data_IF_614588627641
#
_entry.id   IF_614588627641
#
_cell.length_a   1.000
_cell.length_b   1.000
_cell.length_c   1.000
_cell.angle_alpha   90.00
_cell.angle_beta   90.00
_cell.angle_gamma   90.00
#
_symmetry.space_group_name_H-M   'P 1'
#
loop_
_entity.id
_entity.type
_entity.pdbx_description
1 polymer ?
#
# COMPACT_ATOMS: atom_id res chain seq x y z
N UNK A 1 9.52 2.42 -31.89
CA UNK A 1 9.75 0.80 -31.20
C UNK A 1 10.41 0.85 -29.52
N UNK A 2 10.05 0.32 -28.65
CA UNK A 2 10.86 0.66 -27.82
C UNK A 2 11.98 -0.52 -27.31
N UNK A 3 13.24 -0.12 -27.45
CA UNK A 3 14.48 -0.84 -27.78
C UNK A 3 15.23 -1.47 -26.41
N UNK A 4 13.86 -1.97 -25.21
CA UNK A 4 14.31 -3.13 -24.02
C UNK A 4 13.22 -3.42 -23.54
N UNK A 5 13.44 -4.98 -23.99
CA UNK A 5 12.18 -6.03 -23.35
C UNK A 5 11.59 -6.13 -21.97
N UNK A 6 12.79 -5.29 -21.34
CA UNK A 6 12.89 -5.25 -19.66
C UNK A 6 11.98 -4.17 -19.45
N UNK A 7 12.08 -3.23 -19.83
CA UNK A 7 11.18 -1.88 -19.78
C UNK A 7 9.80 -1.91 -19.15
N UNK A 8 9.13 -1.99 -18.29
CA UNK A 8 7.43 -1.68 -18.07
C UNK A 8 6.91 -0.33 -17.42
N UNK A 9 6.37 0.13 -18.61
CA UNK A 9 5.89 1.21 -18.91
C UNK A 9 4.75 1.51 -17.63
N UNK A 10 4.73 1.93 -16.78
CA UNK A 10 4.11 2.82 -15.24
C UNK A 10 3.41 3.98 -16.12
N UNK A 11 2.61 4.43 -17.06
CA UNK A 11 2.52 6.18 -16.82
C UNK A 11 1.48 6.45 -16.05
N UNK A 12 0.81 5.56 -15.52
CA UNK A 12 -0.34 6.54 -14.27
C UNK A 12 0.20 6.46 -12.97
N UNK A 13 0.81 5.53 -12.68
CA UNK A 13 1.47 5.09 -11.18
C UNK A 13 2.52 6.04 -10.74
N UNK A 14 2.75 6.74 -9.48
CA UNK A 14 3.48 7.52 -8.86
C UNK A 14 4.75 6.53 -8.95
N UNK A 15 6.10 7.18 -8.68
CA UNK A 15 7.17 6.43 -8.63
C UNK A 15 7.50 6.35 -7.49
N UNK A 16 6.83 6.58 -6.95
CA UNK A 16 7.50 6.51 -5.29
C UNK A 16 6.47 5.32 -4.59
N UNK A 17 5.02 5.08 -4.81
CA UNK A 17 4.64 3.89 -4.63
C UNK A 17 4.98 2.64 -5.48
N UNK A 18 5.93 2.79 -6.70
CA UNK A 18 6.35 1.67 -7.44
C UNK A 18 7.95 1.60 -6.42
N UNK A 19 8.28 2.61 -6.17
CA UNK A 19 9.17 2.07 -5.11
C UNK A 19 9.17 1.30 -3.63
N UNK A 20 8.06 1.75 -3.20
CA UNK A 20 7.32 1.08 -2.24
C UNK A 20 7.17 -0.36 -2.60
N UNK A 21 6.98 -0.49 -3.58
CA UNK A 21 6.55 -2.16 -4.16
C UNK A 21 7.48 -2.81 -4.28
N UNK A 22 8.54 -2.38 -4.90
CA UNK A 22 10.28 -2.66 -5.54
C UNK A 22 10.90 -3.02 -3.76
N UNK A 23 10.83 -2.04 -3.15
CA UNK A 23 11.46 -2.49 -1.78
C UNK A 23 10.78 -3.59 -1.31
N UNK A 24 9.60 -3.56 -0.93
CA UNK A 24 8.52 -4.24 -0.27
C UNK A 24 9.30 -5.79 -1.36
N UNK A 25 9.24 -5.90 -2.76
CA UNK A 25 9.83 -7.70 -3.27
C UNK A 25 11.13 -7.90 -2.25
N UNK A 26 11.86 -6.70 -2.21
CA UNK A 26 13.20 -7.04 -2.15
C UNK A 26 13.42 -7.65 -0.71
N UNK A 27 12.92 -6.57 0.35
CA UNK A 27 12.95 -6.81 1.69
C UNK A 27 11.86 -7.84 2.66
N UNK A 28 10.87 -7.98 1.83
CA UNK A 28 9.05 -8.61 2.63
C UNK A 28 8.96 -7.55 3.46
N UNK A 29 9.45 -6.10 3.35
CA UNK A 29 8.89 -5.18 4.50
C UNK A 29 8.71 -3.83 3.62
N UNK A 30 6.77 -3.78 3.48
CA UNK A 30 6.98 -2.19 3.59
C UNK A 30 7.58 -1.22 4.15
N UNK A 31 8.22 -0.14 3.89
CA UNK A 31 9.32 1.10 4.92
C UNK A 31 8.04 1.39 5.61
N UNK A 32 8.03 0.80 6.54
CA UNK A 32 7.04 1.00 7.78
C UNK A 32 7.31 2.70 8.04
N UNK A 33 6.24 3.22 7.39
CA UNK A 33 6.17 5.18 7.68
C UNK A 33 5.60 5.40 8.84
N UNK A 34 5.01 4.32 9.89
CA UNK A 34 5.12 4.51 11.09
C UNK A 34 5.83 5.45 11.86
N UNK A 35 5.68 6.60 12.04
CA UNK A 35 6.55 7.49 13.20
C UNK A 35 6.99 6.52 14.42
N UNK A 36 8.60 6.00 14.47
CA UNK A 36 8.83 5.36 15.93
C UNK A 36 8.06 6.49 17.55
N UNK A 37 7.33 7.82 16.76
CA UNK A 37 6.84 8.61 17.66
C UNK A 37 5.27 8.93 17.36
N UNK A 38 4.67 9.08 18.36
CA UNK A 38 3.39 10.02 17.79
C UNK A 38 3.18 10.83 17.01
N UNK A 39 3.40 10.85 15.76
CA UNK A 39 2.53 12.03 14.75
C UNK A 39 1.57 13.06 15.79
N UNK A 40 2.19 14.22 16.49
CA UNK A 40 1.42 15.42 16.99
C UNK A 40 0.51 16.28 16.02
N UNK A 41 0.71 16.12 14.82
CA UNK A 41 0.37 16.70 13.45
C UNK A 41 -0.28 15.88 12.59
N UNK A 42 -2.34 16.20 12.93
CA UNK A 42 -3.13 15.18 12.17
C UNK A 42 -2.62 15.28 10.50
N UNK A 43 -2.22 16.43 9.95
CA UNK A 43 -1.77 16.64 8.32
C UNK A 43 -0.82 15.80 8.24
N UNK A 44 0.30 15.14 8.96
CA UNK A 44 1.86 14.31 8.49
C UNK A 44 0.70 12.82 8.74
N UNK A 45 0.13 12.86 9.87
CA UNK A 45 -1.04 11.48 9.57
C UNK A 45 -1.33 11.15 8.35
N UNK A 46 -2.27 12.13 7.83
CA UNK A 46 -3.54 11.95 6.74
C UNK A 46 -2.19 11.56 5.29
N UNK A 47 -0.99 12.22 5.27
CA UNK A 47 -0.07 12.08 3.95
C UNK A 47 0.09 10.12 4.30
N UNK A 48 0.37 9.77 5.43
CA UNK A 48 0.79 8.86 5.84
C UNK A 48 -0.11 7.90 5.20
N UNK A 49 -1.44 8.29 5.44
CA UNK A 49 -2.58 7.43 5.23
C UNK A 49 -2.93 7.07 3.73
N UNK A 50 -2.95 7.98 2.97
CA UNK A 50 -2.65 8.18 1.75
C UNK A 50 -1.85 8.18 0.61
N UNK A 51 -0.69 7.95 1.30
CA UNK A 51 0.51 7.20 1.07
C UNK A 51 0.37 5.41 0.53
N UNK A 52 -0.37 4.88 1.74
CA UNK A 52 -0.17 3.57 2.10
C UNK A 52 -1.58 3.24 1.52
N UNK A 53 -2.69 3.88 1.27
CA UNK A 53 -3.83 3.95 0.29
C UNK A 53 -3.59 3.92 -0.79
N UNK A 54 -2.76 4.84 -1.62
CA UNK A 54 -2.37 4.11 -2.89
C UNK A 54 -1.06 2.91 -3.05
N UNK A 55 -0.10 2.84 -1.76
CA UNK A 55 0.51 1.04 -2.45
C UNK A 55 -0.72 0.53 -2.61
N UNK A 56 -1.68 -0.15 -1.63
CA UNK A 56 -2.98 -0.78 -1.46
C UNK A 56 -3.36 -0.68 -3.00
N UNK A 57 -3.60 0.54 -3.24
CA UNK A 57 -4.65 0.33 -4.68
C UNK A 57 -3.76 0.18 -5.60
N UNK A 58 -1.93 -0.06 -5.44
CA UNK A 58 -0.85 -0.36 -6.61
C UNK A 58 -0.66 -1.79 -6.40
N UNK A 59 -1.10 -2.79 -4.97
CA UNK A 59 -1.36 -3.76 -5.13
C UNK A 59 -2.19 -4.38 -5.51
N UNK A 60 -3.69 -3.91 -5.48
CA UNK A 60 -4.29 -4.32 -6.32
C UNK A 60 -4.53 -4.36 -7.77
N UNK A 61 -3.79 -3.26 -8.76
CA UNK A 61 -3.67 -3.17 -10.14
C UNK A 61 -2.52 -4.13 -10.67
N UNK A 62 -1.36 -4.60 -9.45
CA UNK A 62 -0.68 -5.82 -9.98
C UNK A 62 -0.99 -7.21 -9.02
N UNK A 63 -2.47 -7.22 -9.10
CA UNK A 63 -2.95 -8.35 -8.34
C UNK A 63 -2.18 -9.27 -6.98
N UNK A 64 -1.35 -8.32 -6.15
CA UNK A 64 -0.25 -9.06 -5.36
C UNK A 64 -1.19 -9.00 -4.14
N UNK A 65 -1.47 -10.05 -3.66
CA UNK A 65 -2.31 -10.04 -2.53
C UNK A 65 -1.43 -10.06 -0.74
N UNK A 66 -0.21 -10.48 -1.51
CA UNK A 66 0.62 -10.21 -0.05
C UNK A 66 1.38 -8.86 0.16
N UNK A 67 0.96 -7.94 -1.09
CA UNK A 67 1.89 -7.05 -1.17
C UNK A 67 0.47 -5.74 -0.13
N UNK A 68 -0.24 -6.20 -0.69
CA UNK A 68 -1.36 -5.81 -0.15
C UNK A 68 -1.91 -5.93 1.67
N UNK A 69 -2.01 -6.97 2.17
CA UNK A 69 -2.03 -7.41 3.55
C UNK A 69 -0.98 -6.62 4.02
N UNK A 70 0.31 -6.67 3.75
CA UNK A 70 1.77 -6.35 4.08
C UNK A 70 0.97 -4.42 4.46
N UNK A 71 0.14 -3.74 3.30
CA UNK A 71 0.54 -2.58 3.55
C UNK A 71 -0.72 -2.48 4.54
N UNK A 72 -2.26 -3.18 4.26
CA UNK A 72 -3.62 -3.15 5.18
C UNK A 72 -2.73 -3.31 6.84
N UNK A 73 -1.29 -4.17 6.99
CA UNK A 73 -0.98 -4.39 8.36
C UNK A 73 -0.18 -3.28 8.90
N UNK A 74 0.24 -2.56 7.76
CA UNK A 74 1.02 -1.22 8.24
C UNK A 74 0.31 -0.22 8.07
N UNK A 75 -1.39 0.27 7.56
CA UNK A 75 -2.43 0.59 7.53
C UNK A 75 -2.59 0.95 9.17
N UNK A 76 -3.05 -0.52 9.85
CA UNK A 76 -3.66 -1.46 11.14
C UNK A 76 -2.55 -0.42 12.41
N UNK A 77 -1.10 -0.51 11.62
CA UNK A 77 0.07 -0.35 12.85
C UNK A 77 -0.35 1.78 12.82
N UNK A 78 -0.44 2.23 12.02
CA UNK A 78 -0.38 3.63 12.11
C UNK A 78 -2.07 4.16 12.76
N UNK A 79 -2.73 3.68 12.70
CA UNK A 79 -3.95 3.60 13.58
C UNK A 79 -3.57 3.53 14.72
N UNK A 80 -2.85 1.98 15.27
CA UNK A 80 -2.29 1.57 16.63
C UNK A 80 -1.50 2.76 17.21
N UNK A 81 -0.56 3.37 16.61
CA UNK A 81 0.74 4.39 17.11
C UNK A 81 0.59 5.62 17.32
N UNK A 82 0.01 6.59 16.27
CA UNK A 82 -0.29 7.35 16.15
C UNK A 82 -1.97 8.13 17.04
N UNK A 83 -2.94 7.27 16.75
CA UNK A 83 -4.23 7.55 17.42
C UNK A 83 -5.00 8.08 16.65
N UNK A 84 -4.14 8.61 15.31
CA UNK A 84 -5.18 9.28 14.59
C UNK A 84 -6.10 8.06 13.67
N UNK A 85 -7.06 8.91 12.70
CA UNK A 85 -7.77 7.65 12.26
C UNK A 85 -7.80 8.70 10.59
N UNK A 86 -7.87 7.80 9.77
CA UNK A 86 -7.88 7.95 8.00
C UNK A 86 -8.20 8.83 8.24
N UNK A 87 -8.64 10.04 6.96
CA UNK A 87 -9.03 10.99 6.59
C UNK A 87 -9.78 10.41 5.29
N UNK A 88 -10.85 11.56 4.67
CA UNK A 88 -11.71 10.95 3.76
C UNK A 88 -10.97 10.67 2.15
N UNK A 89 -9.72 11.36 2.31
CA UNK A 89 -8.70 11.12 0.76
C UNK A 89 -8.32 9.82 0.63
N UNK A 90 -7.64 9.23 1.89
CA UNK A 90 -7.37 7.78 2.33
C UNK A 90 -8.37 7.01 1.79
N UNK A 91 -9.20 7.06 2.53
CA UNK A 91 -10.36 6.27 2.51
C UNK A 91 -10.93 6.13 0.99
N UNK A 92 -11.36 7.21 0.39
CA UNK A 92 -11.71 7.32 -0.87
C UNK A 92 -10.68 6.80 -1.74
N UNK A 93 -9.92 6.69 -1.78
CA UNK A 93 -8.92 5.94 -2.81
C UNK A 93 -9.14 4.14 -2.51
N UNK A 94 -9.16 3.50 -1.23
CA UNK A 94 -9.38 2.20 -0.97
C UNK A 94 -11.05 2.05 -1.34
N UNK A 95 -11.70 3.09 -1.08
CA UNK A 95 -12.84 1.89 -1.42
C UNK A 95 -13.37 2.24 -3.53
N UNK A 96 -12.25 3.45 -3.77
CA UNK A 96 -12.05 3.12 -5.19
C UNK A 96 -11.36 2.06 -5.53
N UNK A 97 -11.22 1.16 -4.72
CA UNK A 97 -10.32 -0.46 -5.48
C UNK A 97 -10.84 -0.93 -4.80
N UNK A 98 -12.13 -1.22 -4.47
CA UNK A 98 -12.91 -2.27 -3.94
C UNK A 98 -13.93 -2.59 -5.57
N UNK A 99 -13.58 -3.14 -6.75
CA UNK A 99 -14.52 -3.86 -7.25
C UNK A 99 -16.00 -3.86 -6.76
N UNK A 100 -17.04 -3.32 -7.32
CA UNK A 100 -18.75 -3.66 -7.11
C UNK A 100 -19.13 -4.67 -6.63
N UNK A 101 -18.40 -5.64 -7.63
CA UNK A 101 -18.65 -7.12 -7.99
C UNK A 101 -17.70 -8.30 -6.97
N UNK A 102 -18.35 -8.66 -6.15
CA UNK A 102 -17.82 -9.61 -4.90
C UNK A 102 -17.20 -10.87 -5.31
N UNK A 103 -16.90 -11.56 -6.65
CA UNK A 103 -16.74 -12.38 -6.98
C UNK A 103 -15.53 -12.87 -6.68
N UNK A 104 -14.09 -12.81 -7.00
CA UNK A 104 -12.90 -13.67 -6.87
C UNK A 104 -12.47 -13.01 -4.96
N UNK A 105 -12.43 -14.40 -4.45
CA UNK A 105 -11.67 -14.88 -3.56
C UNK A 105 -10.09 -15.22 -3.91
N UNK A 106 -9.46 -14.12 -3.56
CA UNK A 106 -7.77 -14.94 -3.29
C UNK A 106 -7.42 -16.01 -2.93
N UNK A 107 -6.35 -16.47 -3.38
CA UNK A 107 -5.88 -17.45 -2.98
C UNK A 107 -4.98 -16.79 -1.15
N UNK A 108 -4.97 -18.07 -0.66
CA UNK A 108 -3.94 -17.70 0.95
C UNK A 108 -2.79 -17.34 0.89
N UNK A 109 -2.40 -16.39 1.21
CA UNK A 109 -0.93 -16.56 0.94
C UNK A 109 -0.17 -17.38 2.52
N UNK A 110 0.55 -17.82 1.87
CA UNK A 110 1.32 -19.10 3.12
C UNK A 110 2.32 -18.24 3.93
N UNK A 111 1.82 -17.82 4.91
CA UNK A 111 2.89 -17.47 6.17
C UNK A 111 3.87 -18.86 6.23
N UNK A 112 5.07 -18.61 5.91
CA UNK A 112 6.27 -19.50 5.93
C UNK A 112 6.73 -18.84 7.47
N UNK A 113 6.91 -18.93 8.70
CA UNK A 113 7.57 -18.33 10.00
C UNK A 113 8.45 -19.16 10.01
N UNK A 114 9.73 -18.82 10.01
CA UNK A 114 10.98 -19.60 10.41
C UNK A 114 11.49 -18.94 11.60
#
# INVERSE_FOLDING_TARGET
>A
MRNDPATIDLPDDELDIVNVYANWLYSSSVPTAAPNKPTKIAREAETLFTTLAKAYAFGAKVIDTCFKNTVLAAFIEVVRVSHWSPGSESMSIIYGCTPVDFTLVAPDCGFHRV
#
